data_IF_477516126226
#
_entry.id   IF_477516126226
#
_cell.length_a   1.000
_cell.length_b   1.000
_cell.length_c   1.000
_cell.angle_alpha   90.00
_cell.angle_beta   90.00
_cell.angle_gamma   90.00
#
_symmetry.space_group_name_H-M   'P 1'
#
loop_
_entity.id
_entity.type
_entity.pdbx_description
1 polymer ?
#
# COMPACT_ATOMS: atom_id res chain seq x y z
N UNK A 1 -2.95 -43.13 47.03
CA UNK A 1 -4.18 -42.30 47.13
C UNK A 1 -5.22 -42.55 46.04
N UNK A 2 -6.55 -42.95 46.21
CA UNK A 2 -7.05 -42.72 45.12
C UNK A 2 -7.25 -41.17 44.90
N UNK A 3 -7.64 -41.46 43.16
CA UNK A 3 -7.81 -39.65 42.38
C UNK A 3 -9.71 -39.93 42.85
N UNK A 4 -9.96 -38.97 43.26
CA UNK A 4 -11.88 -38.15 43.78
C UNK A 4 -11.81 -38.17 42.41
N UNK A 5 -12.56 -38.36 41.37
CA UNK A 5 -13.67 -37.97 39.95
C UNK A 5 -14.93 -37.13 40.72
N UNK A 6 -14.67 -36.36 39.98
CA UNK A 6 -16.38 -35.62 40.34
C UNK A 6 -17.29 -36.36 39.18
N UNK A 7 -18.16 -37.22 39.49
CA UNK A 7 -19.42 -38.02 38.62
C UNK A 7 -20.60 -37.04 38.85
N UNK A 8 -21.12 -36.85 38.16
CA UNK A 8 -22.18 -36.21 38.62
C UNK A 8 -23.97 -37.20 37.88
N UNK A 9 -24.44 -37.77 39.10
CA UNK A 9 -25.28 -38.81 38.30
C UNK A 9 -26.72 -37.60 38.19
N UNK A 10 -27.47 -37.92 37.33
CA UNK A 10 -28.78 -37.08 36.98
C UNK A 10 -29.77 -38.44 36.60
N UNK A 11 -30.97 -38.13 37.00
CA UNK A 11 -32.13 -38.81 37.29
C UNK A 11 -32.84 -38.66 35.86
N UNK A 12 -32.85 -39.92 35.64
CA UNK A 12 -33.68 -39.77 33.59
C UNK A 12 -35.27 -40.53 34.01
N UNK A 13 -36.33 -39.50 34.25
CA UNK A 13 -37.62 -39.68 34.24
C UNK A 13 -38.41 -40.60 33.28
N UNK A 14 -37.69 -40.98 31.79
CA UNK A 14 -38.33 -41.43 30.89
C UNK A 14 -37.39 -43.12 31.00
N UNK A 15 -36.22 -43.36 31.27
CA UNK A 15 -35.52 -44.49 31.59
C UNK A 15 -35.55 -45.21 33.00
N UNK A 16 -36.26 -44.23 34.17
CA UNK A 16 -36.13 -44.33 35.56
C UNK A 16 -34.97 -45.22 36.11
N UNK A 17 -34.34 -44.41 35.72
CA UNK A 17 -32.58 -44.52 35.91
C UNK A 17 -31.49 -44.03 36.31
N UNK A 18 -30.64 -43.99 36.70
CA UNK A 18 -29.86 -42.64 37.28
C UNK A 18 -28.94 -42.93 35.54
N UNK A 19 -28.25 -41.53 35.23
CA UNK A 19 -27.31 -41.57 34.15
C UNK A 19 -26.35 -41.01 34.63
N UNK A 20 -25.12 -41.56 34.04
CA UNK A 20 -23.78 -41.23 34.68
C UNK A 20 -23.10 -39.96 33.60
N UNK A 21 -23.06 -38.74 33.91
CA UNK A 21 -22.50 -37.65 33.87
C UNK A 21 -20.94 -37.62 34.14
N UNK A 22 -20.47 -37.93 33.03
CA UNK A 22 -19.16 -37.19 33.53
C UNK A 22 -18.34 -36.02 32.55
N UNK A 23 -18.01 -35.12 33.20
CA UNK A 23 -18.44 -33.90 32.29
C UNK A 23 -16.81 -33.86 31.61
N UNK A 24 -16.08 -34.45 31.17
CA UNK A 24 -14.80 -34.86 30.56
C UNK A 24 -14.34 -36.07 29.89
N UNK A 25 -15.44 -36.85 30.26
CA UNK A 25 -15.83 -38.14 29.32
C UNK A 25 -16.72 -38.42 27.89
N UNK A 26 -17.81 -37.08 28.30
CA UNK A 26 -18.69 -37.11 27.35
C UNK A 26 -18.13 -36.56 25.79
N UNK A 27 -17.87 -37.47 25.37
CA UNK A 27 -16.74 -37.31 23.72
C UNK A 27 -17.64 -36.15 23.01
N UNK A 28 -18.80 -36.24 22.53
CA UNK A 28 -19.21 -35.79 22.01
C UNK A 28 -20.12 -33.70 22.45
N UNK A 29 -19.48 -34.02 23.54
CA UNK A 29 -19.82 -32.60 24.35
C UNK A 29 -18.43 -31.20 23.63
N UNK A 30 -16.97 -32.50 23.37
CA UNK A 30 -15.77 -31.48 23.46
C UNK A 30 -16.00 -31.75 21.79
N UNK A 31 -16.45 -32.38 20.86
CA UNK A 31 -16.51 -32.47 19.31
C UNK A 31 -17.45 -31.75 18.90
N UNK A 32 -18.68 -31.07 19.73
CA UNK A 32 -19.03 -30.28 18.74
C UNK A 32 -19.10 -28.95 19.42
N UNK A 33 -17.94 -28.67 20.65
CA UNK A 33 -16.91 -27.82 20.78
C UNK A 33 -15.96 -26.84 19.32
N UNK A 34 -15.31 -28.71 19.23
CA UNK A 34 -14.57 -28.38 18.30
C UNK A 34 -15.21 -27.56 16.48
N UNK A 35 -16.02 -28.53 16.67
CA UNK A 35 -17.38 -28.22 14.87
C UNK A 35 -17.46 -26.93 15.29
N UNK A 36 -18.10 -26.51 16.65
CA UNK A 36 -18.72 -25.06 16.73
C UNK A 36 -17.76 -24.37 16.76
N UNK A 37 -16.93 -24.00 16.93
CA UNK A 37 -15.22 -23.31 16.71
C UNK A 37 -14.81 -23.36 15.16
N UNK A 38 -15.15 -24.32 14.42
CA UNK A 38 -14.60 -24.34 13.37
C UNK A 38 -15.41 -23.91 12.40
N UNK A 39 -17.07 -23.92 12.26
CA UNK A 39 -18.02 -23.53 11.55
C UNK A 39 -18.60 -21.72 12.29
N UNK A 40 -17.63 -21.34 13.78
CA UNK A 40 -17.71 -20.19 13.66
C UNK A 40 -16.75 -19.07 12.96
N UNK A 41 -15.62 -19.83 12.97
CA UNK A 41 -14.38 -19.34 12.43
C UNK A 41 -14.41 -19.12 10.78
N UNK A 42 -15.10 -20.33 10.21
CA UNK A 42 -15.51 -20.54 9.24
C UNK A 42 -16.43 -19.31 8.22
N UNK A 43 -17.43 -19.44 9.48
CA UNK A 43 -18.78 -17.86 9.02
C UNK A 43 -18.29 -16.82 9.13
N UNK A 44 -17.37 -16.49 10.01
CA UNK A 44 -16.80 -14.89 10.34
C UNK A 44 -15.54 -14.76 9.18
N UNK A 45 -14.66 -15.69 9.19
CA UNK A 45 -13.56 -15.29 8.33
C UNK A 45 -14.06 -15.02 6.75
N UNK A 46 -15.56 -15.82 6.19
CA UNK A 46 -16.22 -15.91 4.79
C UNK A 46 -16.94 -14.88 5.03
N UNK A 47 -17.48 -14.55 5.71
CA UNK A 47 -18.37 -12.96 6.10
C UNK A 47 -17.44 -11.84 6.28
N UNK A 48 -16.31 -11.95 6.89
CA UNK A 48 -15.51 -10.70 6.51
C UNK A 48 -14.66 -10.08 5.35
N UNK A 49 -14.47 -11.25 4.90
CA UNK A 49 -13.60 -11.75 3.20
C UNK A 49 -14.65 -10.96 2.22
N UNK A 50 -15.73 -11.47 2.34
CA UNK A 50 -17.04 -10.58 1.69
C UNK A 50 -17.44 -9.95 1.91
N UNK A 51 -17.70 -9.28 3.16
CA UNK A 51 -17.92 -7.79 3.72
C UNK A 51 -16.66 -7.11 2.73
N UNK A 52 -15.94 -7.30 3.08
CA UNK A 52 -14.65 -6.50 2.34
C UNK A 52 -14.61 -6.50 0.79
N UNK A 53 -15.05 -7.95 0.53
CA UNK A 53 -15.18 -7.74 -1.27
C UNK A 53 -16.82 -7.19 -1.56
N UNK A 54 -17.52 -6.88 -0.90
CA UNK A 54 -18.59 -6.06 -1.10
C UNK A 54 -18.48 -4.88 -0.55
N UNK A 55 -17.69 -4.16 0.27
CA UNK A 55 -17.24 -2.62 0.57
C UNK A 55 -16.33 -1.85 -0.25
N UNK A 56 -15.32 -2.83 -0.89
CA UNK A 56 -14.56 -2.39 -2.11
C UNK A 56 -14.91 -3.49 -3.59
N UNK A 57 -15.32 -2.59 -4.46
CA UNK A 57 -15.75 -4.18 -5.56
C UNK A 57 -14.76 -5.01 -5.49
N UNK A 58 -14.94 -6.59 -5.60
CA UNK A 58 -13.63 -7.37 -5.90
C UNK A 58 -12.99 -7.10 -6.98
N UNK A 59 -13.43 -6.41 -7.84
CA UNK A 59 -13.07 -5.93 -9.53
C UNK A 59 -11.73 -4.85 -8.66
N UNK A 60 -12.29 -3.90 -8.01
CA UNK A 60 -11.23 -2.77 -7.51
C UNK A 60 -9.94 -3.43 -6.85
N UNK A 61 -10.47 -4.50 -5.89
CA UNK A 61 -9.52 -4.97 -5.44
C UNK A 61 -8.44 -6.11 -6.21
N UNK A 62 -8.80 -6.60 -6.92
CA UNK A 62 -8.09 -7.32 -8.07
C UNK A 62 -6.84 -6.39 -8.71
N UNK A 63 -7.97 -5.65 -9.16
CA UNK A 63 -7.30 -4.46 -10.05
C UNK A 63 -5.88 -3.47 -9.04
N UNK A 64 -6.31 -3.38 -8.33
CA UNK A 64 -5.11 -3.21 -6.83
C UNK A 64 -3.96 -4.31 -6.60
N UNK A 65 -4.25 -5.27 -6.48
CA UNK A 65 -3.60 -6.44 -6.80
C UNK A 65 -2.53 -6.11 -8.10
N UNK A 66 -2.97 -6.14 -9.38
CA UNK A 66 -2.60 -6.02 -10.02
C UNK A 66 -1.06 -5.16 -10.59
N UNK A 67 -2.34 -3.55 -9.89
CA UNK A 67 -0.72 -2.75 -9.96
C UNK A 67 0.13 -2.67 -8.67
N UNK A 68 -0.29 -3.74 -7.69
CA UNK A 68 0.93 -3.93 -6.75
C UNK A 68 1.94 -4.71 -7.56
N UNK A 69 1.31 -5.95 -7.93
CA UNK A 69 1.99 -6.50 -8.40
C UNK A 69 2.69 -6.65 -9.50
N UNK A 70 2.27 -5.67 -10.54
CA UNK A 70 3.24 -5.36 -11.36
C UNK A 70 3.84 -3.79 -10.90
N UNK A 71 4.35 -3.57 -9.78
CA UNK A 71 5.17 -2.79 -9.58
C UNK A 71 4.93 -1.15 -9.85
N UNK A 72 3.56 -0.77 -9.77
CA UNK A 72 2.94 0.67 -10.03
C UNK A 72 3.25 1.22 -8.63
N UNK A 73 3.63 2.36 -8.53
CA UNK A 73 4.22 3.40 -7.12
C UNK A 73 3.83 4.73 -7.43
N UNK A 74 3.61 5.27 -6.67
CA UNK A 74 2.94 7.07 -6.78
C UNK A 74 3.59 7.78 -5.76
N UNK A 75 4.09 8.78 -5.24
CA UNK A 75 3.97 9.77 -4.43
C UNK A 75 3.32 11.07 -5.34
N UNK A 76 2.18 11.52 -4.35
CA UNK A 76 1.54 13.00 -5.13
C UNK A 76 2.00 13.88 -4.25
N UNK A 77 3.22 14.40 -3.81
CA UNK A 77 3.84 15.29 -2.79
C UNK A 77 4.34 16.71 -4.34
N UNK A 78 4.49 18.15 -3.81
CA UNK A 78 4.99 18.69 -4.47
C UNK A 78 6.50 18.44 -5.31
N UNK A 79 7.12 17.61 -4.85
CA UNK A 79 8.03 17.02 -5.62
C UNK A 79 7.62 15.23 -5.75
N UNK A 80 7.13 14.93 -6.55
CA UNK A 80 6.38 14.09 -6.36
C UNK A 80 6.40 12.59 -8.00
N UNK A 81 5.92 11.74 -8.26
CA UNK A 81 6.31 10.83 -9.26
C UNK A 81 5.36 9.56 -9.49
N UNK A 82 5.17 8.99 -10.32
CA UNK A 82 4.75 7.90 -10.97
C UNK A 82 5.31 7.16 -11.55
N UNK A 83 5.02 6.02 -11.24
CA UNK A 83 5.91 4.95 -11.81
C UNK A 83 4.81 3.42 -12.20
N UNK A 84 4.55 3.78 -13.48
CA UNK A 84 3.98 2.58 -13.99
C UNK A 84 4.05 1.12 -13.91
N UNK A 85 5.18 0.48 -13.27
CA UNK A 85 5.23 -0.44 -13.75
C UNK A 85 5.31 -1.75 -14.41
N UNK A 86 5.86 -2.75 -14.95
CA UNK A 86 5.84 -3.58 -16.15
C UNK A 86 4.87 -3.38 -16.57
N UNK A 87 3.84 -3.53 -16.38
CA UNK A 87 2.61 -3.54 -17.68
C UNK A 87 2.86 -2.35 -18.71
N UNK A 88 3.69 -1.18 -18.04
CA UNK A 88 4.00 -0.30 -19.22
C UNK A 88 5.45 0.39 -19.75
N UNK A 89 6.40 -0.80 -19.54
CA UNK A 89 7.62 -1.25 -19.62
C UNK A 89 8.64 -0.20 -18.75
N UNK A 90 7.97 0.11 -17.28
CA UNK A 90 8.78 0.28 -16.28
C UNK A 90 8.49 2.07 -16.31
N UNK A 91 8.22 2.85 -17.27
CA UNK A 91 7.97 4.36 -17.41
C UNK A 91 7.73 4.47 -16.16
N UNK A 92 8.64 6.07 -15.84
CA UNK A 92 7.96 6.97 -14.98
C UNK A 92 8.43 8.24 -15.13
N UNK A 93 7.14 9.13 -14.59
CA UNK A 93 7.08 10.76 -14.57
C UNK A 93 7.08 11.13 -13.17
N UNK A 94 8.45 12.19 -13.38
CA UNK A 94 8.56 12.82 -11.76
C UNK A 94 8.57 14.47 -12.42
N UNK A 95 8.30 15.00 -11.23
CA UNK A 95 8.16 16.57 -10.99
C UNK A 95 8.58 16.63 -10.43
N UNK A 96 8.62 18.36 -10.01
CA UNK A 96 9.20 18.90 -8.89
C UNK A 96 8.92 20.48 -8.77
N UNK A 97 9.12 21.16 -7.62
CA UNK A 97 9.16 22.58 -7.80
C UNK A 97 10.76 23.10 -7.16
N UNK A 98 11.53 23.78 -7.80
CA UNK A 98 12.81 24.33 -6.86
C UNK A 98 12.37 26.11 -6.91
N UNK A 99 13.04 26.60 -5.81
CA UNK A 99 13.76 27.74 -6.05
C UNK A 99 15.54 27.91 -5.94
N UNK A 100 16.15 28.65 -7.02
CA UNK A 100 17.27 28.77 -7.10
C UNK A 100 17.89 30.21 -6.39
N UNK A 101 18.14 29.53 -5.27
CA UNK A 101 18.95 31.43 -4.67
C UNK A 101 20.46 31.70 -5.50
N UNK A 102 20.57 30.92 -5.92
CA UNK A 102 21.89 31.32 -6.64
C UNK A 102 22.38 30.69 -8.10
N UNK A 103 23.72 30.34 -9.13
CA UNK A 103 24.01 29.77 -9.99
C UNK A 103 24.36 27.93 -9.11
N UNK A 104 23.94 27.42 -10.52
CA UNK A 104 24.38 25.72 -9.95
C UNK A 104 23.62 25.00 -9.23
N UNK A 105 21.92 25.21 -8.93
CA UNK A 105 21.42 24.30 -8.36
C UNK A 105 20.98 22.95 -8.56
N UNK A 106 21.70 22.04 -7.69
CA UNK A 106 21.60 20.55 -7.76
C UNK A 106 20.19 20.30 -7.53
N UNK A 107 19.10 19.36 -8.65
CA UNK A 107 18.01 19.48 -8.65
C UNK A 107 18.04 17.56 -8.12
N UNK A 108 17.43 17.23 -7.16
CA UNK A 108 17.40 15.50 -7.38
C UNK A 108 16.10 14.88 -7.03
N UNK A 109 15.58 14.10 -8.02
CA UNK A 109 14.51 13.39 -8.41
C UNK A 109 14.15 12.94 -7.23
N UNK A 110 12.70 12.66 -7.09
CA UNK A 110 12.35 11.94 -5.94
C UNK A 110 12.86 10.56 -6.05
N UNK A 111 12.94 9.94 -6.92
CA UNK A 111 13.18 8.38 -6.86
C UNK A 111 14.64 8.71 -8.48
N UNK A 112 15.22 7.46 -8.57
CA UNK A 112 16.53 7.13 -9.11
C UNK A 112 15.54 6.39 -10.40
N UNK A 113 15.94 6.96 -11.85
CA UNK A 113 15.73 6.54 -13.08
C UNK A 113 16.34 5.42 -13.31
N UNK A 114 16.67 4.42 -13.94
CA UNK A 114 17.55 3.30 -14.42
C UNK A 114 18.34 3.65 -16.07
N UNK A 115 17.61 4.46 -16.07
CA UNK A 115 17.54 5.50 -18.13
C UNK A 115 16.38 6.85 -17.93
N UNK A 116 17.21 8.12 -17.78
CA UNK A 116 17.04 8.93 -17.92
C UNK A 116 16.34 9.49 -19.53
N UNK A 117 15.22 9.93 -19.65
CA UNK A 117 14.87 10.06 -21.27
C UNK A 117 14.61 11.46 -21.81
N UNK A 118 14.45 12.14 -20.73
CA UNK A 118 13.78 14.02 -21.09
C UNK A 118 13.64 14.08 -19.59
N UNK A 119 14.21 15.53 -19.75
CA UNK A 119 13.53 16.47 -18.52
C UNK A 119 13.12 17.89 -19.80
N UNK A 120 11.83 18.50 -18.50
CA UNK A 120 11.54 19.88 -19.50
C UNK A 120 11.29 20.60 -17.94
N UNK A 121 11.55 22.09 -18.17
CA UNK A 121 11.61 22.81 -17.21
C UNK A 121 10.92 24.19 -17.36
N UNK A 122 10.22 24.71 -16.70
CA UNK A 122 9.55 25.78 -17.26
C UNK A 122 9.63 26.93 -15.90
N UNK A 123 10.05 27.79 -16.09
CA UNK A 123 9.85 29.38 -15.34
C UNK A 123 8.44 29.43 -14.94
N UNK A 124 8.68 29.82 -13.09
CA UNK A 124 7.77 30.31 -12.76
C UNK A 124 7.71 31.58 -12.50
N UNK A 125 7.39 33.01 -13.32
CA UNK A 125 7.46 34.08 -13.75
C UNK A 125 6.85 34.71 -12.20
N UNK A 126 7.49 35.83 -11.89
CA UNK A 126 7.35 36.47 -10.55
C UNK A 126 6.09 37.88 -10.89
N UNK A 127 6.72 38.57 -11.98
CA UNK A 127 5.92 40.13 -12.81
C UNK A 127 6.10 39.40 -14.09
N UNK A 128 5.39 40.69 -14.72
CA UNK A 128 4.82 40.73 -16.31
C UNK A 128 6.38 40.95 -17.03
N UNK A 129 7.84 41.08 -16.15
CA UNK A 129 8.76 41.93 -17.12
C UNK A 129 9.94 40.93 -16.40
N UNK A 130 9.84 39.96 -15.70
CA UNK A 130 10.62 38.38 -15.77
C UNK A 130 10.93 37.72 -16.67
N UNK A 131 12.47 38.36 -17.02
CA UNK A 131 13.32 37.80 -17.81
C UNK A 131 14.62 37.27 -17.39
N UNK A 132 14.21 36.21 -16.64
CA UNK A 132 15.36 35.18 -16.22
C UNK A 132 15.74 34.04 -17.30
N UNK A 133 16.91 33.35 -17.63
CA UNK A 133 17.13 32.54 -17.93
C UNK A 133 17.81 31.42 -17.46
N UNK A 134 17.19 30.13 -17.56
CA UNK A 134 18.21 28.85 -17.16
C UNK A 134 18.45 27.75 -18.12
N UNK A 135 19.34 26.79 -17.90
CA UNK A 135 19.57 25.91 -18.35
C UNK A 135 19.99 24.26 -18.05
N UNK A 136 19.23 23.61 -18.27
CA UNK A 136 19.39 22.32 -17.63
C UNK A 136 20.72 22.01 -18.17
N UNK A 137 21.65 21.63 -17.25
CA UNK A 137 22.63 21.32 -17.54
C UNK A 137 23.33 19.76 -16.40
N UNK A 138 24.09 19.04 -16.92
CA UNK A 138 24.89 17.36 -16.30
C UNK A 138 23.40 16.68 -16.04
N UNK A 139 22.58 16.40 -16.83
CA UNK A 139 21.31 15.66 -16.19
C UNK A 139 22.11 14.09 -16.19
N UNK A 140 21.23 13.38 -15.36
CA UNK A 140 21.67 12.11 -14.83
C UNK A 140 20.51 11.21 -14.21
N UNK A 141 20.51 10.19 -13.94
CA UNK A 141 19.51 9.31 -13.45
C UNK A 141 19.06 9.48 -11.98
N UNK A 142 20.02 10.63 -11.15
CA UNK A 142 19.48 10.83 -10.00
C UNK A 142 19.27 12.06 -9.71
N UNK A 143 19.00 12.95 -11.03
CA UNK A 143 18.76 14.40 -10.98
C UNK A 143 19.32 15.57 -11.92
N UNK A 144 19.58 16.50 -12.03
CA UNK A 144 20.45 17.37 -12.66
C UNK A 144 21.07 18.60 -12.47
N UNK A 145 21.12 19.69 -13.09
CA UNK A 145 22.12 20.95 -12.60
C UNK A 145 20.95 22.17 -12.89
N UNK A 146 20.38 23.13 -12.68
CA UNK A 146 20.16 24.29 -13.20
C UNK A 146 20.98 25.76 -13.34
N UNK A 147 21.65 26.42 -14.12
CA UNK A 147 22.33 27.25 -14.40
C UNK A 147 21.68 28.21 -14.64
N UNK A 148 21.43 29.22 -14.15
CA UNK A 148 20.90 30.71 -14.08
C UNK A 148 21.61 31.56 -14.20
N UNK A 149 21.74 32.82 -15.19
CA UNK A 149 22.37 34.34 -15.28
C UNK A 149 21.47 34.95 -13.79
N UNK A 150 20.20 34.27 -12.61
CA UNK A 150 19.95 35.63 -12.13
C UNK A 150 19.67 34.83 -10.89
N UNK A 151 19.32 35.83 -9.70
CA UNK A 151 19.08 35.03 -7.94
C UNK A 151 17.76 35.26 -8.12
N UNK A 152 17.47 33.82 -7.75
CA UNK A 152 16.00 33.93 -7.07
C UNK A 152 15.27 33.09 -8.24
N UNK A 153 15.92 32.59 -9.31
CA UNK A 153 14.55 32.11 -10.30
C UNK A 153 13.70 30.77 -9.70
N UNK A 154 12.63 30.86 -10.04
CA UNK A 154 11.63 29.41 -9.52
C UNK A 154 11.66 28.81 -10.83
N UNK A 155 11.10 27.89 -10.72
CA UNK A 155 10.62 26.72 -11.68
C UNK A 155 10.08 25.82 -11.51
N UNK A 156 9.31 25.06 -12.19
CA UNK A 156 8.90 23.64 -12.36
C UNK A 156 9.48 22.79 -13.03
N UNK A 157 9.83 21.73 -12.76
CA UNK A 157 10.21 20.22 -13.52
C UNK A 157 9.44 19.26 -14.35
N UNK A 158 9.06 18.49 -15.40
CA UNK A 158 8.93 17.32 -15.22
C UNK A 158 9.95 16.32 -16.02
N UNK A 159 9.63 15.53 -15.61
CA UNK A 159 11.23 14.09 -16.17
C UNK A 159 10.46 13.39 -16.45
N UNK A 160 10.96 12.01 -17.33
CA UNK A 160 10.53 10.92 -17.84
C UNK A 160 11.85 10.34 -18.07
N UNK A 161 11.76 8.65 -17.32
CA UNK A 161 12.55 7.88 -17.73
C UNK A 161 12.05 6.30 -17.80
N UNK A 162 12.87 5.72 -16.79
CA UNK A 162 11.96 3.94 -16.66
C UNK A 162 13.60 3.40 -15.82
#
# INVERSE_FOLDING_TARGET
MSVLKAIFHRWNKTTSAYDTLHPETEHAQVTDFGQGVLTHLASNVLSSTISSLTTDSLMAKLVKLIFDATGVQYNIAQNGYIKFGDLFGGLIIQWGFHYCSGNNLAVTFPIVFNVLLSIVESHKADTLSDFKTATIVKPNETGFTINTNSNGYVFYYIAFGM
#
